data_IF_770606401018
#
_entry.id   IF_770606401018
#
_cell.length_a   1.000
_cell.length_b   1.000
_cell.length_c   1.000
_cell.angle_alpha   90.00
_cell.angle_beta   90.00
_cell.angle_gamma   90.00
#
_symmetry.space_group_name_H-M   'P 1'
#
loop_
_entity.id
_entity.type
_entity.pdbx_description
1 polymer ?
#
# COMPACT_ATOMS: atom_id res chain seq x y z
N UNK A 1 -1.10 8.51 -15.80
CA UNK A 1 -2.03 9.03 -14.92
C UNK A 1 -2.71 10.50 -14.35
N UNK A 2 -3.66 10.25 -14.19
CA UNK A 2 -4.52 11.87 -13.71
C UNK A 2 -4.99 11.46 -12.03
N UNK A 3 -4.99 12.61 -11.42
CA UNK A 3 -5.68 12.99 -10.21
C UNK A 3 -4.36 12.51 -8.99
N UNK A 4 -3.31 12.39 -8.96
CA UNK A 4 -2.07 12.21 -8.17
C UNK A 4 -2.01 13.04 -7.35
N UNK A 5 -2.19 12.77 -6.14
CA UNK A 5 -1.77 14.11 -5.43
C UNK A 5 -0.66 13.33 -4.45
N UNK A 6 0.68 14.56 -4.90
CA UNK A 6 1.73 14.19 -3.58
C UNK A 6 1.51 15.43 -2.67
N UNK A 7 0.83 15.16 -1.46
CA UNK A 7 0.39 16.22 -0.52
C UNK A 7 1.23 16.03 0.55
N UNK A 8 1.19 17.22 1.44
CA UNK A 8 1.97 17.16 2.69
C UNK A 8 1.06 17.27 3.72
N UNK A 9 1.44 16.88 5.07
CA UNK A 9 0.91 16.51 5.98
C UNK A 9 1.01 17.92 7.04
N UNK A 10 0.07 18.42 7.77
CA UNK A 10 0.02 19.15 8.29
C UNK A 10 0.52 20.63 8.56
N UNK A 11 1.05 21.61 9.07
CA UNK A 11 1.04 22.73 9.07
C UNK A 11 2.79 23.40 9.22
N UNK A 12 3.62 22.48 9.56
CA UNK A 12 4.77 21.99 9.94
C UNK A 12 5.50 22.29 8.96
N UNK A 13 6.97 23.17 9.17
CA UNK A 13 7.70 24.10 8.12
C UNK A 13 8.71 22.80 8.15
N UNK A 14 9.19 22.34 6.81
CA UNK A 14 10.17 21.23 6.40
C UNK A 14 10.00 20.43 5.33
N UNK A 15 10.52 19.43 5.57
CA UNK A 15 10.44 18.66 4.59
C UNK A 15 8.93 17.80 4.96
N UNK A 16 7.84 17.99 4.48
CA UNK A 16 7.10 17.17 4.65
C UNK A 16 5.77 16.48 3.79
N UNK A 17 6.49 16.29 2.09
CA UNK A 17 6.12 16.46 0.90
C UNK A 17 6.70 14.63 0.93
N UNK A 18 5.72 14.03 0.15
CA UNK A 18 6.55 12.15 -0.13
C UNK A 18 7.47 12.31 -1.02
N UNK A 19 8.26 11.32 -1.30
CA UNK A 19 9.56 10.87 -1.79
C UNK A 19 9.51 9.64 -2.71
N UNK A 20 9.40 9.88 -3.96
CA UNK A 20 9.32 9.01 -4.77
C UNK A 20 10.60 8.24 -5.65
N UNK A 21 10.77 7.09 -5.19
CA UNK A 21 11.74 6.12 -5.77
C UNK A 21 11.76 6.33 -7.09
N UNK A 22 13.17 5.47 -7.65
CA UNK A 22 13.46 5.68 -9.07
C UNK A 22 11.96 4.35 -9.31
N UNK A 23 12.16 4.25 -10.92
CA UNK A 23 11.06 3.33 -11.40
C UNK A 23 9.41 2.89 -10.66
N UNK A 24 8.99 3.79 -10.09
CA UNK A 24 7.81 3.81 -8.79
C UNK A 24 6.60 4.21 -10.09
N UNK A 25 5.72 3.46 -9.67
CA UNK A 25 4.17 3.60 -10.52
C UNK A 25 3.05 3.60 -9.71
N UNK A 26 2.62 4.76 -10.15
CA UNK A 26 1.63 5.40 -9.35
C UNK A 26 0.35 5.70 -10.32
N UNK A 27 -0.50 4.58 -9.65
CA UNK A 27 -2.04 4.50 -10.13
C UNK A 27 -2.73 5.91 -9.92
N UNK A 28 -4.06 6.02 -10.94
CA UNK A 28 -5.04 7.33 -11.13
C UNK A 28 -5.23 7.45 -9.87
N UNK A 29 -5.86 9.00 -9.48
CA UNK A 29 -6.47 9.29 -8.16
C UNK A 29 -5.38 8.67 -6.79
N UNK A 30 -4.57 8.33 -6.77
CA UNK A 30 -3.42 7.79 -5.61
C UNK A 30 -3.45 9.18 -5.10
N UNK A 31 -3.41 9.28 -3.43
CA UNK A 31 -3.10 10.11 -2.58
C UNK A 31 -2.27 9.59 -1.74
N UNK A 32 -0.97 10.27 -1.74
CA UNK A 32 0.20 10.11 -1.03
C UNK A 32 0.22 11.17 -0.34
N UNK A 33 0.20 10.98 1.05
CA UNK A 33 0.47 12.58 2.53
C UNK A 33 1.39 12.13 3.20
N UNK A 34 1.98 13.19 3.19
CA UNK A 34 3.37 13.19 4.60
C UNK A 34 4.80 12.84 4.27
N UNK A 35 5.99 13.03 4.81
CA UNK A 35 7.03 12.60 4.45
C UNK A 35 7.46 11.07 4.74
N UNK A 36 6.76 10.87 3.45
CA UNK A 36 7.01 9.50 3.29
C UNK A 36 7.38 8.48 2.37
N UNK A 37 8.39 7.62 2.64
CA UNK A 37 9.09 6.86 1.01
C UNK A 37 8.70 6.28 0.18
N UNK A 38 8.53 6.67 -0.73
CA UNK A 38 7.70 4.86 -1.96
C UNK A 38 9.00 4.39 -2.28
N UNK A 39 9.09 3.86 -2.08
CA UNK A 39 10.47 2.92 -2.52
C UNK A 39 11.03 2.70 -4.01
N UNK A 40 11.61 2.50 -4.55
CA UNK A 40 12.40 2.08 -5.82
C UNK A 40 11.16 0.67 -6.58
N UNK A 41 10.71 0.89 -7.78
CA UNK A 41 10.13 -0.07 -8.41
C UNK A 41 8.70 -0.70 -7.58
N UNK A 42 8.17 0.37 -6.44
CA UNK A 42 6.93 0.48 -6.01
C UNK A 42 5.78 0.81 -6.59
N UNK A 43 4.47 0.04 -6.38
CA UNK A 43 3.89 -0.12 -7.21
C UNK A 43 2.44 0.55 -6.18
N UNK A 44 1.89 1.52 -6.55
CA UNK A 44 0.82 2.37 -6.35
C UNK A 44 -0.59 2.03 -7.06
N UNK A 45 -1.81 1.59 -5.93
CA UNK A 45 -3.07 1.10 -7.16
C UNK A 45 -3.64 2.23 -6.72
N UNK A 46 -4.66 2.38 -8.19
CA UNK A 46 -5.33 3.50 -8.21
C UNK A 46 -6.49 4.13 -7.23
N UNK A 47 -6.32 4.94 -6.92
CA UNK A 47 -7.39 5.38 -5.74
C UNK A 47 -6.86 4.95 -4.96
N UNK A 48 -5.60 4.67 -4.03
CA UNK A 48 -5.04 3.98 -2.77
C UNK A 48 -4.75 5.71 -2.07
N UNK A 49 -4.55 5.82 -0.89
CA UNK A 49 -4.43 6.47 0.39
C UNK A 49 -3.52 5.86 0.59
N UNK A 50 -1.82 6.70 0.70
CA UNK A 50 -0.87 6.24 1.40
C UNK A 50 -0.19 7.20 2.55
N UNK A 51 -0.17 6.59 3.49
CA UNK A 51 0.32 7.39 4.42
C UNK A 51 1.42 6.70 5.38
N UNK A 52 2.29 5.78 4.98
CA UNK A 52 2.99 5.15 5.85
C UNK A 52 4.33 4.38 4.16
N UNK A 53 5.14 4.38 4.88
CA UNK A 53 6.32 4.11 3.83
C UNK A 53 6.15 2.88 3.57
N UNK A 54 6.59 2.62 2.01
CA UNK A 54 6.23 1.74 1.23
C UNK A 54 7.56 0.85 0.67
N UNK A 55 7.83 0.16 0.79
CA UNK A 55 9.31 -0.60 0.61
C UNK A 55 9.27 -0.78 -1.01
N UNK A 56 10.56 -1.13 -1.71
CA UNK A 56 11.19 -1.40 -2.52
C UNK A 56 10.21 -2.31 -2.99
N UNK A 57 10.14 -2.75 -4.61
CA UNK A 57 9.02 -3.50 -5.23
C UNK A 57 8.14 -4.21 -4.66
N UNK A 58 7.63 -3.11 -4.07
CA UNK A 58 6.21 -3.51 -3.30
C UNK A 58 4.96 -3.03 -3.90
N UNK A 59 3.99 -3.85 -3.79
CA UNK A 59 2.70 -3.32 -4.16
C UNK A 59 1.78 -3.03 -2.97
N UNK A 60 1.08 -1.52 -3.26
CA UNK A 60 0.32 -1.21 -2.34
C UNK A 60 -1.26 -0.80 -2.96
N UNK A 61 -2.34 -1.52 -2.42
CA UNK A 61 -3.46 -0.62 -2.73
C UNK A 61 -4.29 0.03 -1.24
N UNK A 62 -5.33 0.31 -1.46
CA UNK A 62 -7.15 0.66 -0.56
C UNK A 62 -6.82 1.68 0.32
N UNK A 63 -7.44 2.13 1.15
CA UNK A 63 -7.50 2.99 1.91
C UNK A 63 -8.09 2.31 3.18
N UNK A 64 -7.26 2.75 4.09
CA UNK A 64 -5.27 2.80 4.26
C UNK A 64 -5.19 2.05 3.25
N UNK A 65 -3.96 2.78 2.78
CA UNK A 65 -3.03 1.40 1.75
C UNK A 65 -2.25 0.43 2.53
N UNK A 66 -2.53 -0.70 2.11
CA UNK A 66 -1.79 -1.98 2.29
C UNK A 66 -0.70 -2.55 1.56
N UNK A 67 0.27 -3.32 2.02
CA UNK A 67 1.00 -4.13 1.08
C UNK A 67 0.10 -5.41 0.64
N UNK A 68 -0.04 -5.81 -0.52
CA UNK A 68 -0.56 -6.66 -0.63
C UNK A 68 0.17 -7.75 -1.08
N UNK A 69 1.37 -7.23 -2.23
CA UNK A 69 2.31 -8.12 -1.99
C UNK A 69 3.66 -7.84 -3.11
N UNK A 70 4.10 -8.69 -3.60
CA UNK A 70 5.85 -7.62 -4.11
C UNK A 70 5.61 -7.92 -5.53
N UNK A 71 5.96 -7.15 -6.86
CA UNK A 71 6.38 -6.63 -8.09
C UNK A 71 8.03 -7.19 -8.44
N UNK A 72 7.80 -8.34 -8.99
CA UNK A 72 9.41 -8.28 -9.86
C UNK A 72 9.67 -7.92 -10.99
N UNK A 73 8.85 -6.95 -11.74
CA UNK A 73 9.49 -5.99 -12.82
C UNK A 73 9.86 -5.01 -11.62
N UNK A 74 11.74 -4.35 -12.49
CA UNK A 74 12.68 -3.96 -12.29
C UNK A 74 12.19 -2.29 -12.32
N UNK A 75 11.72 -1.78 -13.46
CA UNK A 75 10.95 -0.69 -12.90
C UNK A 75 9.69 -0.43 -13.63
N UNK A 76 8.30 -0.40 -13.03
CA UNK A 76 7.08 -0.90 -13.17
C UNK A 76 6.49 0.38 -14.36
N UNK A 77 7.14 1.50 -14.17
CA UNK A 77 6.84 2.86 -14.21
C UNK A 77 7.30 3.06 -16.32
N UNK A 78 7.84 1.91 -16.25
CA UNK A 78 8.36 1.79 -18.09
C UNK A 78 7.08 1.21 -18.79
N UNK A 79 6.92 0.18 -18.00
CA UNK A 79 5.81 -1.13 -18.55
C UNK A 79 4.37 -0.51 -18.29
N UNK A 80 4.20 0.37 -17.45
CA UNK A 80 2.79 0.74 -17.10
C UNK A 80 1.70 -0.21 -17.29
N UNK A 81 2.10 -1.40 -16.69
CA UNK A 81 1.31 -2.47 -16.31
C UNK A 81 0.39 -2.06 -15.03
N UNK A 82 -1.01 -1.77 -14.95
CA UNK A 82 -1.80 -0.99 -13.90
C UNK A 82 -2.72 -2.46 -13.11
N UNK A 83 -2.36 -3.78 -14.28
CA UNK A 83 -2.97 -4.83 -13.65
C UNK A 83 -2.58 -5.28 -12.59
N UNK A 84 -3.06 -5.09 -11.55
CA UNK A 84 -3.28 -6.27 -10.01
C UNK A 84 -3.96 -7.07 -10.59
N UNK A 85 -3.27 -8.28 -11.60
CA UNK A 85 -4.11 -9.12 -11.60
C UNK A 85 -5.50 -9.93 -11.20
N UNK A 86 -6.44 -10.47 -10.87
CA UNK A 86 -7.56 -10.98 -9.97
C UNK A 86 -6.98 -12.00 -9.21
N UNK A 87 -6.10 -12.56 -10.13
CA UNK A 87 -5.23 -13.45 -8.72
C UNK A 87 -4.59 -13.14 -7.76
N UNK A 88 -3.81 -11.84 -7.93
CA UNK A 88 -3.70 -11.11 -6.71
C UNK A 88 -4.12 -10.80 -5.54
N UNK A 89 -5.79 -10.20 -6.02
CA UNK A 89 -6.67 -9.70 -5.04
C UNK A 89 -7.64 -11.05 -4.45
N UNK A 90 -7.22 -12.31 -5.21
CA UNK A 90 -7.82 -13.06 -4.92
C UNK A 90 -7.25 -13.89 -3.61
N UNK A 91 -5.68 -14.35 -3.82
CA UNK A 91 -4.83 -14.37 -2.90
C UNK A 91 -4.88 -13.31 -1.66
N UNK A 92 -5.36 -12.17 -2.10
CA UNK A 92 -5.20 -11.15 -0.75
C UNK A 92 -6.36 -11.26 -0.17
N UNK A 93 -7.35 -11.47 -0.78
CA UNK A 93 -8.76 -11.76 -0.01
C UNK A 93 -8.97 -13.68 0.66
N UNK A 94 -8.32 -14.05 -0.06
CA UNK A 94 -8.00 -15.24 0.95
C UNK A 94 -6.98 -15.16 2.20
N UNK A 95 -6.10 -14.51 2.04
CA UNK A 95 -5.38 -14.18 3.41
C UNK A 95 -5.97 -13.35 4.52
N UNK A 96 -6.47 -12.06 4.35
CA UNK A 96 -7.80 -11.79 4.80
C UNK A 96 -9.00 -12.19 5.49
N UNK A 97 -9.38 -13.37 4.80
CA UNK A 97 -10.04 -14.50 5.04
C UNK A 97 -9.71 -15.11 6.37
N UNK A 98 -8.05 -15.60 5.44
CA UNK A 98 -7.63 -16.72 6.93
C UNK A 98 -7.19 -15.65 8.37
N UNK A 99 -6.77 -14.24 8.05
CA UNK A 99 -6.74 -13.60 9.37
C UNK A 99 -8.12 -13.54 10.26
N UNK A 100 -9.20 -13.60 9.71
CA UNK A 100 -10.18 -13.56 10.17
C UNK A 100 -11.01 -14.90 10.88
N UNK A 101 -10.19 -16.05 10.50
CA UNK A 101 -10.80 -17.44 10.81
C UNK A 101 -9.61 -17.61 12.07
N UNK A 102 -8.19 -16.67 12.23
CA UNK A 102 -7.58 -17.14 13.27
C UNK A 102 -7.56 -16.73 14.25
N UNK A 103 -8.73 -15.26 14.19
CA UNK A 103 -9.16 -15.04 14.96
C UNK A 103 -10.66 -14.79 16.04
N UNK A 104 -10.71 -16.08 15.79
CA UNK A 104 -11.81 -16.45 16.91
C UNK A 104 -12.10 -17.93 17.75
N UNK A 105 -10.39 -18.00 18.14
CA UNK A 105 -10.46 -19.00 19.71
C UNK A 105 -9.48 -18.21 20.25
N UNK A 106 -9.67 -17.57 21.70
CA UNK A 106 -10.62 -18.49 22.31
C UNK A 106 -11.28 -17.42 23.46
N UNK A 107 -12.35 -17.62 23.99
CA UNK A 107 -13.21 -17.10 25.02
C UNK A 107 -12.77 -18.71 26.03
N UNK A 108 -13.15 -18.14 27.31
CA UNK A 108 -13.17 -18.71 28.38
C UNK A 108 -12.11 -19.49 29.20
N UNK A 109 -12.29 -19.63 30.49
CA UNK A 109 -12.85 -19.50 31.80
C UNK A 109 -12.13 -20.07 32.86
N UNK A 110 -11.38 -19.87 34.10
CA UNK A 110 -12.01 -20.30 35.47
C UNK A 110 -10.75 -19.88 36.31
N UNK A 111 -11.00 -19.26 37.67
CA UNK A 111 -10.17 -19.70 38.48
C UNK A 111 -9.82 -18.51 39.74
N UNK A 112 -10.57 -18.32 40.80
CA UNK A 112 -9.97 -18.06 41.99
C UNK A 112 -9.10 -17.59 42.62
N UNK A 113 -9.13 -16.14 42.91
CA UNK A 113 -9.05 -16.48 44.67
C UNK A 113 -9.96 -14.59 45.25
#
# INVERSE_FOLDING_TARGET
>A
MQGVTLGGTGKEIGDRHPKIGQGALIGASATILGNIKIGEGAMVGAGSLVMKDVPPHSMVTGIPAKVIGYVDDQDPSLTMKHDASKAFFKQVAISCKEARSNGAVASKDDGST
#
